data_IF_762435069943
#
_entry.id   IF_762435069943
#
_cell.length_a   1.000
_cell.length_b   1.000
_cell.length_c   1.000
_cell.angle_alpha   90.00
_cell.angle_beta   90.00
_cell.angle_gamma   90.00
#
_symmetry.space_group_name_H-M   'P 1'
#
loop_
_entity.id
_entity.type
_entity.pdbx_description
1 polymer ?
#
# COMPACT_ATOMS: atom_id res chain seq x y z
N UNK A 1 -17.90 21.79 9.39
CA UNK A 1 -18.28 19.93 9.00
C UNK A 1 -17.59 19.71 10.43
N UNK A 2 -17.59 19.55 11.41
CA UNK A 2 -17.24 18.55 12.37
C UNK A 2 -16.23 17.56 12.22
N UNK A 3 -15.02 17.94 12.46
CA UNK A 3 -14.35 16.24 11.51
C UNK A 3 -14.24 15.25 12.39
N UNK A 4 -14.76 15.08 13.30
CA UNK A 4 -15.49 13.86 14.60
C UNK A 4 -16.94 13.19 13.68
N UNK A 5 -17.20 14.16 12.95
CA UNK A 5 -18.79 13.39 12.22
C UNK A 5 -18.25 12.59 11.00
N UNK A 6 -17.20 12.81 10.50
CA UNK A 6 -16.80 12.37 9.46
C UNK A 6 -16.16 10.55 10.12
N UNK A 7 -15.03 10.77 11.38
CA UNK A 7 -15.03 9.72 11.52
C UNK A 7 -15.84 8.39 12.06
N UNK A 8 -17.13 9.40 12.96
CA UNK A 8 -18.50 8.12 13.31
C UNK A 8 -19.20 7.91 11.82
N UNK A 9 -19.05 8.52 10.94
CA UNK A 9 -19.37 7.97 9.58
C UNK A 9 -19.19 7.02 8.72
N UNK A 10 -17.46 7.21 8.92
CA UNK A 10 -16.57 5.71 8.34
C UNK A 10 -16.80 4.80 8.87
N UNK A 11 -16.64 4.93 10.80
CA UNK A 11 -16.99 3.98 11.55
C UNK A 11 -18.07 3.08 11.16
N UNK A 12 -19.41 3.69 10.84
CA UNK A 12 -20.75 3.12 10.98
C UNK A 12 -20.88 2.46 9.52
N UNK A 13 -20.26 3.19 8.68
CA UNK A 13 -20.15 2.35 7.27
C UNK A 13 -19.26 0.78 7.37
N UNK A 14 -18.06 1.11 8.17
CA UNK A 14 -16.91 0.09 7.90
C UNK A 14 -16.95 -0.77 8.75
N UNK A 15 -18.20 -1.10 10.19
CA UNK A 15 -18.17 -1.60 11.34
C UNK A 15 -17.21 -1.71 12.28
N UNK A 16 -16.56 -0.33 11.85
CA UNK A 16 -14.99 0.48 12.84
C UNK A 16 -13.90 -0.33 12.12
N UNK A 17 -13.90 -1.43 10.87
CA UNK A 17 -12.16 -1.61 10.63
C UNK A 17 -12.24 -0.63 9.54
N UNK A 18 -10.92 0.23 8.92
CA UNK A 18 -10.50 0.91 8.36
C UNK A 18 -9.59 0.53 7.85
N UNK A 19 -9.88 0.35 6.37
CA UNK A 19 -9.07 -0.49 5.13
C UNK A 19 -7.95 0.65 4.37
N UNK A 20 -6.55 1.13 4.76
CA UNK A 20 -6.12 2.20 4.28
C UNK A 20 -5.40 1.37 3.20
N UNK A 21 -5.54 1.70 1.98
CA UNK A 21 -5.03 1.27 0.93
C UNK A 21 -3.75 2.42 -0.03
N UNK A 22 -2.28 2.17 0.53
CA UNK A 22 -2.04 2.75 0.21
C UNK A 22 -1.44 2.62 -1.24
N UNK A 23 -1.73 3.51 -2.09
CA UNK A 23 -2.02 3.32 -3.36
C UNK A 23 -0.87 4.33 -4.52
N UNK A 24 0.11 4.69 -5.74
CA UNK A 24 0.43 5.39 -6.19
C UNK A 24 1.47 4.83 -7.28
N UNK A 25 2.17 5.55 -8.14
CA UNK A 25 3.10 5.32 -8.46
C UNK A 25 4.29 4.23 -8.31
N UNK A 26 4.60 3.32 -8.66
CA UNK A 26 5.76 2.69 -8.25
C UNK A 26 7.29 3.58 -7.64
N UNK A 27 8.01 2.98 -6.40
CA UNK A 27 9.00 4.06 -6.22
C UNK A 27 8.49 5.19 -5.28
N UNK A 28 7.46 4.97 -5.51
CA UNK A 28 7.02 6.93 -4.49
C UNK A 28 7.22 6.92 -2.70
N UNK A 29 7.90 5.90 -2.50
CA UNK A 29 7.91 5.77 -0.69
C UNK A 29 6.73 4.77 -0.07
N UNK A 30 5.75 4.11 -1.01
CA UNK A 30 4.73 3.85 -0.30
C UNK A 30 5.03 3.00 0.77
N UNK A 31 6.13 2.02 0.32
CA UNK A 31 6.21 1.31 1.32
C UNK A 31 6.82 2.07 2.58
N UNK A 32 7.72 2.41 3.05
CA UNK A 32 8.00 3.82 3.75
C UNK A 32 7.15 4.51 4.36
N UNK A 33 5.79 4.92 3.99
CA UNK A 33 4.48 5.32 4.40
C UNK A 33 4.60 4.31 5.59
N UNK A 34 4.08 2.90 5.04
CA UNK A 34 3.13 2.30 5.79
C UNK A 34 4.37 1.37 6.74
N UNK A 35 5.63 1.67 7.05
CA UNK A 35 6.35 1.05 7.79
C UNK A 35 6.36 2.20 8.67
N UNK A 36 6.55 3.52 8.65
CA UNK A 36 6.55 4.53 9.53
C UNK A 36 4.97 4.65 10.24
N UNK A 37 3.82 4.84 9.55
CA UNK A 37 2.43 4.30 10.13
C UNK A 37 2.75 3.10 11.12
N UNK A 38 3.02 2.24 10.71
CA UNK A 38 3.30 0.89 11.55
C UNK A 38 4.17 1.34 12.83
N UNK A 39 4.77 1.86 13.00
CA UNK A 39 5.78 2.12 13.77
C UNK A 39 5.26 2.82 15.14
N UNK A 40 4.75 4.52 14.19
CA UNK A 40 3.93 5.13 15.12
C UNK A 40 2.48 4.92 15.83
N UNK A 41 2.11 4.26 15.11
CA UNK A 41 0.16 4.36 15.25
C UNK A 41 -0.45 2.87 15.74
N UNK A 42 0.75 1.89 14.64
CA UNK A 42 0.14 0.32 14.82
C UNK A 42 1.13 -0.53 16.28
N UNK A 43 1.94 -0.38 15.94
CA UNK A 43 2.88 -1.17 16.98
C UNK A 43 2.56 -0.60 18.62
N UNK A 44 2.73 0.38 18.64
CA UNK A 44 2.26 1.22 20.23
C UNK A 44 0.68 0.91 20.84
N UNK A 45 0.05 0.78 19.91
CA UNK A 45 -0.92 0.02 20.62
C UNK A 45 -1.32 -1.38 20.22
N UNK A 46 -0.08 -2.04 20.04
CA UNK A 46 -0.36 -4.10 20.01
C UNK A 46 0.45 -4.16 21.72
N UNK A 47 -0.22 -4.68 22.54
CA UNK A 47 -0.03 -4.77 24.04
C UNK A 47 0.54 -6.38 23.66
N UNK A 48 0.38 -7.39 23.32
CA UNK A 48 0.64 -8.62 22.79
C UNK A 48 2.21 -8.73 22.32
N UNK A 49 3.02 -9.04 22.81
CA UNK A 49 3.97 -9.79 22.47
C UNK A 49 4.47 -9.94 20.96
N UNK A 50 4.05 -11.12 21.00
CA UNK A 50 3.55 -11.84 19.74
C UNK A 50 3.26 -11.42 18.59
N UNK A 51 2.28 -10.76 18.81
CA UNK A 51 1.81 -9.56 18.03
C UNK A 51 2.32 -8.83 17.08
N UNK A 52 2.88 -8.06 17.98
CA UNK A 52 3.60 -7.29 18.02
C UNK A 52 4.63 -7.49 16.51
N UNK A 53 5.90 -8.58 17.26
CA UNK A 53 6.76 -8.96 16.23
C UNK A 53 6.11 -9.21 15.14
N UNK A 54 5.52 -10.55 15.10
CA UNK A 54 4.63 -10.44 13.88
C UNK A 54 4.50 -9.76 12.51
N UNK A 55 3.81 -8.74 13.09
CA UNK A 55 3.32 -7.40 12.64
C UNK A 55 4.57 -6.52 11.94
N UNK A 56 5.94 -6.94 13.51
CA UNK A 56 7.31 -6.09 12.66
C UNK A 56 7.51 -7.37 10.97
N UNK A 57 7.35 -8.43 11.26
CA UNK A 57 7.99 -9.04 10.05
C UNK A 57 6.57 -9.00 8.95
N UNK A 58 5.72 -8.54 9.00
CA UNK A 58 4.79 -8.46 8.25
C UNK A 58 4.81 -7.18 7.39
N UNK A 59 5.45 -6.24 8.08
CA UNK A 59 5.89 -4.89 7.40
C UNK A 59 6.64 -4.94 5.87
N UNK A 60 6.61 -3.83 4.97
CA UNK A 60 7.36 -4.16 4.05
C UNK A 60 9.15 -3.72 4.57
N UNK A 61 9.52 -4.87 4.00
CA UNK A 61 11.18 -4.55 4.33
C UNK A 61 12.01 -3.72 3.43
N UNK A 62 12.33 -2.52 3.47
CA UNK A 62 13.10 -1.72 2.55
C UNK A 62 14.13 -2.48 2.03
N UNK A 63 13.75 -3.03 0.63
CA UNK A 63 14.16 -3.85 -0.33
C UNK A 63 15.61 -2.45 -0.80
N UNK A 64 16.34 -2.47 -0.40
CA UNK A 64 18.12 -1.70 -1.24
C UNK A 64 18.18 -2.63 -2.25
N UNK A 65 17.47 -3.79 -2.44
CA UNK A 65 17.26 -4.47 -4.10
C UNK A 65 16.34 -3.31 -5.13
N UNK A 66 16.64 -3.75 -6.12
CA UNK A 66 16.44 -3.11 -7.46
C UNK A 66 14.85 -3.84 -7.84
N UNK A 67 14.75 -5.71 -7.37
CA UNK A 67 13.71 -6.26 -7.65
C UNK A 67 12.51 -6.01 -7.27
N UNK A 68 11.44 -5.76 -7.76
CA UNK A 68 9.78 -6.09 -7.28
C UNK A 68 9.65 -7.71 -6.87
N UNK A 69 9.43 -7.39 -5.56
CA UNK A 69 9.78 -9.10 -5.29
C UNK A 69 7.95 -10.33 -5.90
N UNK A 70 6.98 -8.62 -5.74
CA UNK A 70 4.88 -8.96 -5.55
C UNK A 70 4.45 -8.60 -6.06
N UNK A 71 2.96 -8.65 -6.71
CA UNK A 71 2.58 -7.70 -7.44
C UNK A 71 1.00 -7.65 -6.79
N UNK A 72 0.74 -8.74 -5.68
CA UNK A 72 -0.43 -9.14 -5.02
C UNK A 72 -0.52 -8.13 -3.94
N UNK A 73 -1.67 -7.36 -3.88
CA UNK A 73 -2.17 -6.48 -2.40
C UNK A 73 -1.38 -7.49 -1.23
N UNK A 74 -1.16 -6.88 0.13
CA UNK A 74 -0.70 -7.09 1.11
C UNK A 74 -1.27 -6.30 2.38
N UNK A 75 -1.89 -7.10 3.03
CA UNK A 75 -2.60 -6.87 4.31
C UNK A 75 -1.42 -6.41 5.53
N UNK A 76 -1.33 -5.34 5.83
CA UNK A 76 -0.66 -5.01 6.92
C UNK A 76 -1.02 -4.30 7.94
N UNK A 77 -1.15 -4.81 9.07
CA UNK A 77 -0.84 -6.31 9.64
C UNK A 77 -2.26 -6.84 8.80
N UNK A 78 -1.76 -8.29 9.19
CA UNK A 78 -3.39 -9.68 8.97
C UNK A 78 -4.40 -9.28 9.44
N UNK A 79 -4.18 -9.15 10.89
CA UNK A 79 -5.52 -8.77 11.65
C UNK A 79 -5.57 -7.58 11.77
N UNK A 80 -6.98 -6.63 11.83
CA UNK A 80 -6.85 -5.29 12.43
C UNK A 80 -6.59 -4.97 13.86
N UNK A 81 -5.90 -3.81 13.85
CA UNK A 81 -5.43 -3.37 15.48
C UNK A 81 -6.29 -2.07 15.92
N UNK A 82 -6.70 -2.01 16.89
CA UNK A 82 -7.21 -1.21 17.59
C UNK A 82 -6.44 0.29 17.69
N UNK A 83 -7.09 1.34 17.24
CA UNK A 83 -5.95 2.23 17.31
C UNK A 83 -6.55 3.57 17.57
N UNK A 84 -6.45 4.36 19.18
CA UNK A 84 -7.19 5.14 19.56
C UNK A 84 -6.81 6.64 19.00
N UNK A 85 -7.72 7.58 18.59
CA UNK A 85 -8.08 8.26 17.72
C UNK A 85 -8.57 9.75 18.11
N UNK A 86 -7.72 10.68 19.62
CA UNK A 86 -8.47 11.35 20.30
C UNK A 86 -8.97 10.37 21.61
N UNK A 87 -9.74 11.24 22.41
CA UNK A 87 -10.28 10.43 23.74
C UNK A 87 -11.30 9.47 23.34
N UNK A 88 -12.26 9.68 22.38
CA UNK A 88 -13.64 9.01 22.39
C UNK A 88 -13.67 8.03 21.08
N UNK A 89 -12.28 8.04 20.05
CA UNK A 89 -12.71 7.26 18.86
C UNK A 89 -11.63 6.39 18.82
N UNK A 90 -12.29 5.03 18.97
CA UNK A 90 -11.48 3.97 18.55
C UNK A 90 -11.61 3.54 17.48
N UNK A 91 -10.89 2.56 16.44
CA UNK A 91 -11.23 2.17 14.88
C UNK A 91 -10.21 1.41 14.87
N UNK A 92 -10.24 0.22 13.98
CA UNK A 92 -9.49 -0.91 13.66
C UNK A 92 -9.03 -0.72 12.44
N UNK A 93 -7.91 -0.53 12.17
CA UNK A 93 -6.76 0.14 10.95
C UNK A 93 -5.87 -1.47 10.50
N UNK A 94 -6.42 -1.48 9.06
CA UNK A 94 -5.12 -2.12 8.31
C UNK A 94 -4.68 -1.54 7.18
N UNK A 95 -3.50 -1.46 7.14
CA UNK A 95 -3.21 -1.02 6.00
C UNK A 95 -2.98 -2.04 4.64
N UNK A 96 -2.97 -1.51 3.47
CA UNK A 96 -3.25 -2.38 1.92
C UNK A 96 -2.10 -1.70 1.40
N UNK A 97 -0.95 -2.81 0.97
CA UNK A 97 0.09 -1.79 0.15
C UNK A 97 -0.20 -2.88 -1.22
N UNK A 98 0.64 -2.21 -2.39
CA UNK A 98 0.51 -2.49 -3.65
C UNK A 98 1.78 -2.27 -4.27
N UNK A 99 2.45 -2.64 -4.93
CA UNK A 99 3.35 -2.51 -6.20
C UNK A 99 3.29 -1.03 -6.85
N UNK A 100 1.51 -0.60 -7.07
CA UNK A 100 1.22 0.73 -7.65
C UNK A 100 1.65 0.55 -9.48
N UNK A 101 1.25 1.47 -9.50
CA UNK A 101 1.66 1.37 -11.32
C UNK A 101 2.74 1.49 -11.93
N UNK A 102 3.65 1.26 -12.84
CA UNK A 102 4.83 1.62 -13.26
C UNK A 102 5.04 2.57 -13.77
N UNK A 103 6.13 3.13 -13.22
CA UNK A 103 6.59 4.72 -14.30
C UNK A 103 7.73 4.26 -15.64
N UNK A 104 7.59 5.40 -16.18
CA UNK A 104 8.09 4.75 -17.48
C UNK A 104 9.94 4.78 -17.19
N UNK A 105 10.62 4.09 -17.49
CA UNK A 105 12.44 3.94 -17.25
C UNK A 105 12.58 3.33 -15.58
N UNK A 106 11.34 2.95 -14.91
CA UNK A 106 11.17 2.41 -13.33
C UNK A 106 12.35 1.23 -13.58
N UNK A 107 12.66 0.63 -12.84
CA UNK A 107 13.71 -0.69 -12.84
C UNK A 107 13.00 -1.68 -11.71
N UNK A 108 13.17 -2.61 -12.17
CA UNK A 108 12.58 -4.02 -10.84
C UNK A 108 11.48 -4.57 -11.71
N UNK A 109 10.95 -4.57 -12.82
CA UNK A 109 10.41 -5.59 -13.56
C UNK A 109 10.63 -5.87 -14.70
N UNK A 110 12.41 -5.89 -15.26
CA UNK A 110 12.69 -6.23 -16.39
C UNK A 110 14.20 -7.58 -15.77
N UNK A 111 13.72 -8.31 -16.19
CA UNK A 111 15.01 -9.37 -16.27
C UNK A 111 15.62 -9.86 -17.38
N UNK A 112 16.60 -9.83 -17.61
CA UNK A 112 17.54 -10.78 -18.87
C UNK A 112 16.95 -9.69 -20.05
N UNK A 113 16.75 -8.22 -19.91
CA UNK A 113 16.50 -7.82 -20.89
C UNK A 113 14.98 -7.89 -21.66
N UNK A 114 14.18 -8.90 -20.73
CA UNK A 114 12.76 -9.11 -21.22
C UNK A 114 11.92 -8.84 -19.88
N UNK A 115 10.80 -8.48 -20.00
CA UNK A 115 9.39 -7.84 -19.46
C UNK A 115 9.20 -9.67 -18.48
N UNK A 116 9.76 -9.58 -16.83
CA UNK A 116 9.47 -10.29 -16.00
C UNK A 116 7.17 -10.82 -16.41
N UNK A 117 7.57 -12.13 -16.35
CA UNK A 117 6.35 -13.21 -16.44
C UNK A 117 6.12 -13.62 -15.16
N UNK A 118 4.66 -12.79 -14.63
CA UNK A 118 4.30 -13.37 -12.88
C UNK A 118 2.97 -14.09 -13.08
N UNK A 119 2.84 -14.96 -11.87
CA UNK A 119 1.74 -15.65 -11.42
C UNK A 119 1.47 -15.01 -10.79
N UNK A 120 -0.08 -14.70 -10.95
CA UNK A 120 -1.08 -14.17 -9.87
C UNK A 120 -2.35 -14.62 -9.77
N UNK A 121 -3.03 -14.62 -8.31
CA UNK A 121 -4.43 -15.82 -8.11
C UNK A 121 -5.49 -15.15 -8.91
N UNK A 122 -5.08 -14.63 -10.21
CA UNK A 122 -6.00 -13.88 -11.05
C UNK A 122 -6.11 -14.73 -12.43
N UNK A 123 -5.20 -15.15 -12.53
CA UNK A 123 -5.09 -15.95 -13.95
C UNK A 123 -4.51 -17.36 -14.10
N UNK A 124 -5.08 -17.77 -14.56
CA UNK A 124 -4.22 -19.51 -14.74
C UNK A 124 -3.22 -19.43 -15.15
N UNK A 125 -2.43 -18.21 -16.17
CA UNK A 125 -1.23 -18.06 -16.69
C UNK A 125 -0.48 -17.25 -16.22
N UNK A 126 0.25 -17.08 -16.75
CA UNK A 126 1.49 -16.17 -16.34
C UNK A 126 1.13 -14.69 -17.33
N UNK A 127 1.18 -13.68 -16.99
CA UNK A 127 0.68 -12.21 -17.56
C UNK A 127 1.98 -11.62 -16.64
N UNK A 128 2.27 -10.26 -17.93
CA UNK A 128 3.27 -9.47 -17.86
C UNK A 128 3.37 -8.65 -16.40
N UNK A 129 4.91 -8.23 -15.94
CA UNK A 129 4.71 -7.77 -14.51
C UNK A 129 3.89 -6.57 -14.40
N UNK A 130 4.24 -5.73 -15.36
CA UNK A 130 3.80 -4.63 -15.34
C UNK A 130 1.41 -4.74 -15.39
N UNK A 131 1.11 -5.82 -16.20
CA UNK A 131 -0.03 -5.83 -15.92
C UNK A 131 -0.29 -6.10 -14.34
N UNK A 132 -0.08 -6.87 -14.18
CA UNK A 132 0.07 -7.87 -12.68
C UNK A 132 -0.18 -6.89 -11.79
N UNK A 133 0.97 -5.70 -11.85
CA UNK A 133 1.29 -5.19 -10.97
C UNK A 133 -0.39 -3.61 -10.94
N UNK A 134 -0.40 -3.27 -12.08
CA UNK A 134 -1.49 -2.78 -12.51
C UNK A 134 -2.95 -3.36 -11.85
N UNK A 135 -3.56 -4.51 -11.99
CA UNK A 135 -4.37 -4.80 -11.53
C UNK A 135 -4.33 -5.24 -9.98
N UNK A 136 -3.40 -5.54 -9.43
CA UNK A 136 -3.03 -5.65 -7.99
C UNK A 136 -3.60 -4.02 -7.37
N UNK A 137 -2.82 -2.77 -7.69
CA UNK A 137 -3.11 -1.80 -7.77
C UNK A 137 -4.61 -1.17 -7.61
N UNK A 138 -5.63 -1.56 -9.00
CA UNK A 138 -6.66 -1.29 -9.14
C UNK A 138 -7.34 -2.16 -8.04
N UNK A 139 -7.64 -3.32 -7.58
CA UNK A 139 -7.70 -4.04 -6.83
C UNK A 139 -8.08 -3.25 -5.13
N UNK A 140 -7.06 -2.79 -5.07
CA UNK A 140 -6.50 -2.01 -3.49
C UNK A 140 -7.52 -0.96 -3.90
N UNK A 141 -7.89 -0.18 -4.78
CA UNK A 141 -8.56 0.82 -4.76
C UNK A 141 -10.06 0.62 -5.12
N UNK A 142 -10.31 -0.55 -5.33
CA UNK A 142 -11.64 -0.92 -6.05
C UNK A 142 -12.31 -1.56 -5.07
N UNK A 143 -11.58 -2.95 -4.14
CA UNK A 143 -12.27 -4.19 -3.90
C UNK A 143 -11.76 -4.00 -2.21
N UNK A 144 -10.54 -3.51 -1.85
CA UNK A 144 -10.11 -3.70 -0.64
C UNK A 144 -10.05 -2.17 0.16
N UNK A 145 -9.99 -1.29 -0.09
CA UNK A 145 -9.87 0.60 0.61
C UNK A 145 -10.77 1.02 0.52
N UNK A 146 -10.91 0.70 2.34
CA UNK A 146 -12.22 1.83 2.63
C UNK A 146 -11.71 3.71 2.35
N UNK A 147 -10.69 3.66 2.87
CA UNK A 147 -9.96 4.99 2.26
C UNK A 147 -8.61 4.99 1.07
N UNK A 148 -8.79 5.84 0.54
CA UNK A 148 -7.17 5.55 -0.33
C UNK A 148 -6.04 6.68 0.17
N UNK A 149 -5.16 6.65 0.37
CA UNK A 149 -4.07 7.37 0.37
C UNK A 149 -3.16 7.11 -0.70
N UNK A 150 -2.86 8.05 -1.31
CA UNK A 150 -2.08 8.75 -2.81
C UNK A 150 -0.68 9.13 -2.56
N UNK A 151 0.10 8.02 -2.85
CA UNK A 151 1.92 8.55 -2.41
C UNK A 151 2.44 8.86 -3.55
N UNK A 152 2.58 10.29 -4.10
CA UNK A 152 3.96 9.95 -5.14
C UNK A 152 5.22 10.75 -5.10
N UNK A 153 5.51 11.57 -6.15
CA UNK A 153 7.03 12.46 -5.39
C UNK A 153 7.27 13.45 -6.87
N UNK A 154 8.30 14.24 -6.20
CA UNK A 154 8.24 15.20 -6.87
C UNK A 154 9.58 14.76 -7.79
N UNK A 155 9.88 13.69 -7.86
CA UNK A 155 11.54 12.90 -8.67
C UNK A 155 12.74 13.09 -7.84
N UNK A 156 12.79 13.84 -6.94
CA UNK A 156 13.77 14.62 -6.56
C UNK A 156 14.62 12.98 -5.65
N UNK A 157 14.07 12.11 -5.07
CA UNK A 157 14.50 10.92 -4.63
C UNK A 157 14.88 9.73 -5.79
N UNK A 158 14.52 10.19 -6.89
CA UNK A 158 14.57 8.74 -8.05
C UNK A 158 15.15 9.54 -9.19
N UNK A 159 15.94 8.60 -9.98
CA UNK A 159 16.83 8.67 -10.85
C UNK A 159 15.65 9.70 -12.64
N UNK A 160 14.49 8.68 -11.69
CA UNK A 160 13.44 9.56 -12.69
C UNK A 160 12.55 11.14 -12.99
N UNK A 161 12.44 11.43 -13.53
CA UNK A 161 11.81 12.86 -14.16
C UNK A 161 10.49 12.68 -13.91
N UNK A 162 9.89 13.98 -13.48
CA UNK A 162 9.01 13.89 -12.54
C UNK A 162 7.27 13.77 -13.59
N UNK A 163 7.76 14.07 -14.62
CA UNK A 163 6.45 13.50 -15.63
C UNK A 163 6.11 12.60 -15.94
N UNK A 164 7.99 11.52 -15.78
CA UNK A 164 7.15 10.19 -15.86
C UNK A 164 6.61 9.70 -14.94
N UNK A 165 5.84 10.46 -14.02
CA UNK A 165 4.71 10.00 -12.87
C UNK A 165 3.49 9.85 -13.36
N UNK A 166 3.32 11.22 -13.69
CA UNK A 166 1.82 11.99 -14.40
C UNK A 166 0.95 10.55 -14.87
N UNK A 167 1.38 9.99 -15.95
CA UNK A 167 0.36 8.87 -16.37
C UNK A 167 0.32 7.94 -15.51
N UNK A 168 1.41 7.10 -14.65
CA UNK A 168 0.22 6.58 -13.33
C UNK A 168 -0.42 7.20 -12.24
N UNK A 169 -0.12 8.37 -11.63
CA UNK A 169 -1.08 8.87 -10.86
C UNK A 169 -2.36 9.53 -11.76
N UNK A 170 -2.39 9.62 -12.79
CA UNK A 170 -4.11 9.79 -13.59
C UNK A 170 -4.43 8.71 -13.12
N UNK A 171 -3.95 7.38 -13.26
CA UNK A 171 -4.79 5.90 -13.29
C UNK A 171 -4.81 6.04 -11.75
N UNK A 172 -4.14 6.53 -10.93
CA UNK A 172 -4.61 6.17 -9.51
C UNK A 172 -5.72 7.20 -8.59
N UNK A 173 -6.03 8.03 -9.28
CA UNK A 173 -6.80 9.27 -9.15
C UNK A 173 -8.41 9.11 -9.68
#
# INVERSE_FOLDING_TARGET
MDSFQVYRDIKARTDGEIYLGVVGPVRTGKSTFIKRFADLLILPNLTDVHKKERTKDELPQSASGTTIMTTEPKFVPKEAVSVKLGEDVEVKIRLVDCVGYMVEGASGHIENGTERQVKTPWFEYEIPFTKAAAIGTQKVIHDHATIGLVVTTDGSVTELARENYIPAEEKTV
#
